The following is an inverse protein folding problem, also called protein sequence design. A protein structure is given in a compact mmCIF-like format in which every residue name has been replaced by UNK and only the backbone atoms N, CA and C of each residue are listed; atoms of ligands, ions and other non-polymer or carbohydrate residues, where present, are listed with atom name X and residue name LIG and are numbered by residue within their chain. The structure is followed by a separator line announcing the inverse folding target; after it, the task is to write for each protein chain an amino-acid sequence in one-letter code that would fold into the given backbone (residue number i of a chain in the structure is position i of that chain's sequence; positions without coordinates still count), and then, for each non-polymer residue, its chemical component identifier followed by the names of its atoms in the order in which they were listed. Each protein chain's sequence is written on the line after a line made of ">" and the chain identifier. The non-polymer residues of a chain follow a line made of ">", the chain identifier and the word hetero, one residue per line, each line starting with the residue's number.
data_IF_929420576265
#
_entry.id   IF_929420576265
#
_cell.length_a   1.000
_cell.length_b   1.000
_cell.length_c   1.000
_cell.angle_alpha   90.00
_cell.angle_beta   90.00
_cell.angle_gamma   90.00
#
_symmetry.space_group_name_H-M   'P 1'
#
loop_
_entity.id
_entity.type
_entity.pdbx_description
1 polymer ?
#
# COMPACT_ATOMS: atom_id res chain seq x y z
N UNK A 1 -14.97 4.54 -11.29
CA UNK A 1 -14.25 3.55 -11.05
C UNK A 1 -14.69 2.56 -10.48
N UNK A 2 -13.70 1.43 -10.63
CA UNK A 2 -14.54 -0.03 -10.43
C UNK A 2 -14.65 -0.24 -8.92
N UNK A 3 -14.87 -1.16 -8.17
CA UNK A 3 -15.43 -0.98 -6.74
C UNK A 3 -13.89 -1.54 -6.24
N UNK A 4 -13.12 -2.51 -6.98
CA UNK A 4 -11.77 -3.00 -6.79
C UNK A 4 -11.08 -1.33 -6.31
N UNK A 5 -10.69 -0.52 -7.02
CA UNK A 5 -10.03 0.72 -6.83
C UNK A 5 -10.87 1.66 -5.79
N UNK A 6 -11.84 1.64 -5.72
CA UNK A 6 -12.51 2.38 -4.11
C UNK A 6 -12.16 1.79 -2.68
N UNK A 7 -11.77 0.31 -3.24
CA UNK A 7 -11.61 -0.54 -1.63
C UNK A 7 -10.07 -0.45 -1.69
N UNK A 8 -9.35 -0.48 -2.65
CA UNK A 8 -8.01 0.05 -2.43
C UNK A 8 -7.45 1.43 -2.34
N UNK A 9 -7.74 2.85 -2.08
CA UNK A 9 -7.81 3.75 -2.30
C UNK A 9 -8.59 4.23 -0.63
N UNK A 10 -9.65 3.29 -0.32
CA UNK A 10 -10.16 3.62 1.19
C UNK A 10 -9.06 3.08 2.03
N UNK A 11 -8.71 1.91 1.59
CA UNK A 11 -7.78 1.50 2.59
C UNK A 11 -6.52 1.96 2.84
N UNK A 12 -5.85 2.30 1.78
CA UNK A 12 -4.69 3.46 1.94
C UNK A 12 -5.24 4.63 2.24
N UNK A 13 -6.16 5.59 2.37
CA UNK A 13 -6.53 6.72 3.53
C UNK A 13 -6.86 6.32 4.49
N UNK A 14 -6.89 5.10 4.95
CA UNK A 14 -7.71 5.03 6.58
C UNK A 14 -5.96 4.26 7.26
N UNK A 15 -5.26 3.84 6.32
CA UNK A 15 -3.44 3.65 6.52
C UNK A 15 -3.10 5.26 6.69
N UNK A 16 -2.72 5.88 5.94
CA UNK A 16 -2.28 7.13 6.28
C UNK A 16 -2.77 8.11 7.21
N UNK A 17 -3.88 7.96 7.97
CA UNK A 17 -4.60 8.46 9.04
C UNK A 17 -3.61 7.55 10.37
N UNK A 18 -3.52 6.11 10.25
CA UNK A 18 -2.51 5.71 11.07
C UNK A 18 -1.37 6.00 10.94
N UNK A 19 -0.65 5.94 10.51
CA UNK A 19 0.79 6.46 9.64
C UNK A 19 1.18 8.12 10.70
N UNK A 20 -0.14 8.74 10.19
CA UNK A 20 0.24 10.43 10.36
C UNK A 20 0.02 10.11 12.20
N UNK A 21 -1.20 9.18 12.57
CA UNK A 21 -1.13 9.67 14.09
C UNK A 21 -0.16 9.09 14.65
N UNK A 22 1.10 8.01 14.10
CA UNK A 22 2.49 7.54 14.55
C UNK A 22 3.28 8.77 14.69
N UNK A 23 3.16 9.37 13.26
CA UNK A 23 4.25 10.72 13.57
C UNK A 23 3.81 11.20 14.19
N UNK A 24 3.13 11.83 14.30
CA UNK A 24 2.52 12.99 15.19
C UNK A 24 2.32 13.05 16.56
N UNK A 25 2.69 12.09 16.94
CA UNK A 25 2.69 11.23 18.41
C UNK A 25 3.69 10.83 18.88
N UNK A 26 4.75 11.24 17.89
CA UNK A 26 6.64 10.81 18.67
C UNK A 26 7.02 12.20 18.49
N UNK A 27 7.79 11.68 20.27
CA UNK A 27 8.39 13.05 20.48
C UNK A 27 9.76 13.28 19.91
N UNK A 28 10.50 12.42 19.61
CA UNK A 28 11.99 11.86 19.27
C UNK A 28 11.90 11.34 17.84
N UNK A 29 12.96 11.87 16.90
CA UNK A 29 12.40 10.72 15.33
C UNK A 29 13.62 9.60 15.75
N UNK A 30 12.62 8.43 15.86
CA UNK A 30 13.08 7.37 15.74
C UNK A 30 12.58 6.24 14.92
N UNK A 31 13.46 4.98 14.34
CA UNK A 31 13.25 4.23 13.22
C UNK A 31 11.63 4.18 12.65
N UNK A 32 11.19 3.90 14.25
CA UNK A 32 9.79 3.73 13.93
C UNK A 32 8.71 4.71 13.15
N UNK A 33 9.17 6.43 14.09
CA UNK A 33 8.82 7.54 13.32
C UNK A 33 9.44 7.75 11.33
N UNK A 34 10.73 7.01 11.16
CA UNK A 34 10.74 7.18 9.59
C UNK A 34 9.87 6.45 8.24
N UNK A 35 10.05 5.15 9.04
CA UNK A 35 9.07 3.86 8.61
C UNK A 35 7.60 4.44 8.86
N UNK A 36 7.39 5.04 9.69
CA UNK A 36 5.88 5.78 9.12
C UNK A 36 5.90 6.79 8.43
N UNK A 37 6.62 7.36 8.28
CA UNK A 37 7.17 8.74 7.04
C UNK A 37 7.44 7.75 5.57
N UNK A 38 7.68 6.80 5.69
CA UNK A 38 8.23 6.20 4.11
C UNK A 38 6.79 5.56 4.24
N UNK A 39 6.11 4.94 5.16
CA UNK A 39 4.78 4.21 4.77
C UNK A 39 3.72 5.68 4.63
N UNK A 40 3.64 6.48 5.04
CA UNK A 40 3.05 7.23 4.94
C UNK A 40 2.71 8.05 3.28
N UNK A 41 4.04 8.28 2.90
CA UNK A 41 4.54 8.27 1.56
C UNK A 41 4.39 7.52 0.68
N UNK A 42 4.77 6.36 0.74
CA UNK A 42 4.10 5.35 0.20
C UNK A 42 2.84 4.93 -0.22
N UNK A 43 1.68 5.27 0.94
CA UNK A 43 0.24 5.33 0.25
C UNK A 43 0.07 6.37 -0.38
N UNK A 44 0.80 6.81 -0.28
CA UNK A 44 0.19 8.21 -1.03
C UNK A 44 0.47 8.13 -2.53
N UNK A 45 1.65 7.73 -2.85
CA UNK A 45 1.91 7.68 -4.45
C UNK A 45 1.32 6.39 -5.06
N UNK A 46 0.82 5.09 -3.96
CA UNK A 46 -0.39 4.59 -4.32
C UNK A 46 -1.80 4.74 -4.94
N UNK A 47 -2.26 5.45 -4.05
CA UNK A 47 -3.32 6.34 -4.36
C UNK A 47 -3.47 6.98 -5.38
N UNK A 48 -2.18 7.89 -5.78
CA UNK A 48 -2.33 8.64 -6.91
C UNK A 48 -1.73 7.58 -8.23
N UNK A 49 -1.75 6.19 -8.08
CA UNK A 49 -1.22 5.48 -9.21
C UNK A 49 -2.47 4.63 -9.40
N UNK A 50 -3.24 4.45 -8.08
CA UNK A 50 -4.63 3.82 -8.58
C UNK A 50 -5.65 4.86 -8.89
N UNK A 51 -5.71 6.22 -8.81
CA UNK A 51 -6.33 7.07 -9.54
C UNK A 51 -6.08 7.32 -10.92
N UNK A 52 -4.52 7.24 -11.79
CA UNK A 52 -3.76 6.94 -12.61
C UNK A 52 -4.61 5.49 -13.33
N UNK A 53 -4.28 5.13 -13.02
CA UNK A 53 -4.89 3.31 -13.64
C UNK A 53 -6.34 3.68 -13.46
N UNK A 54 -7.11 3.96 -12.88
CA UNK A 54 -8.82 4.46 -13.34
C UNK A 54 -8.93 5.13 -14.80
N UNK A 55 -8.12 5.80 -14.86
CA UNK A 55 -7.86 7.13 -16.70
C UNK A 55 -7.07 6.79 -17.05
N UNK A 56 -6.44 5.61 -17.50
CA UNK A 56 -5.25 5.52 -18.22
C UNK A 56 -5.50 4.18 -19.07
N UNK A 57 -4.63 4.39 -20.47
CA UNK A 57 -5.03 3.88 -21.66
C UNK A 57 -4.54 2.21 -21.58
N UNK A 58 -5.31 1.20 -21.96
CA UNK A 58 -4.27 -0.30 -21.51
C UNK A 58 -2.86 -0.30 -21.84
N UNK A 59 -2.10 0.70 -22.66
CA UNK A 59 -0.84 0.03 -22.74
C UNK A 59 0.22 0.88 -21.54
N UNK A 60 -0.24 1.74 -20.43
CA UNK A 60 0.09 2.66 -19.15
C UNK A 60 -1.01 1.64 -18.52
N UNK A 61 -1.44 0.58 -18.29
CA UNK A 61 -1.91 0.41 -17.17
C UNK A 61 -1.25 -0.86 -16.45
N UNK A 62 -0.38 -1.33 -17.22
CA UNK A 62 0.64 -2.45 -16.94
C UNK A 62 1.67 -2.10 -16.24
N UNK A 63 2.70 -0.79 -16.49
CA UNK A 63 3.44 0.12 -15.60
C UNK A 63 2.98 0.07 -14.56
N UNK A 64 1.78 0.75 -14.50
CA UNK A 64 0.94 1.28 -12.67
C UNK A 64 0.64 -0.01 -12.06
N UNK A 65 0.23 -0.85 -12.81
CA UNK A 65 0.25 -2.21 -12.03
C UNK A 65 1.81 -2.90 -11.29
N UNK A 66 2.86 -2.82 -12.57
CA UNK A 66 3.95 -2.78 -11.79
C UNK A 66 4.54 -1.94 -10.79
N UNK A 67 3.93 -0.90 -10.94
CA UNK A 67 4.86 -0.15 -9.66
C UNK A 67 3.65 -0.03 -8.81
N UNK A 68 2.80 -0.36 -8.35
CA UNK A 68 1.74 -0.81 -7.33
C UNK A 68 2.24 -2.19 -7.04
N UNK A 69 2.66 -3.19 -7.37
CA UNK A 69 3.36 -4.61 -6.95
C UNK A 69 4.78 -4.29 -6.33
N UNK A 70 5.62 -3.37 -6.93
CA UNK A 70 6.60 -2.60 -6.17
C UNK A 70 6.15 -1.89 -4.80
N UNK A 71 5.23 -0.75 -5.14
CA UNK A 71 4.40 -0.30 -3.73
C UNK A 71 4.61 -1.53 -2.18
N UNK A 72 3.93 -2.24 -2.78
CA UNK A 72 3.42 -3.38 -1.89
C UNK A 72 4.61 -4.62 -1.30
N UNK A 73 5.55 -4.35 -1.78
CA UNK A 73 6.68 -4.93 -1.57
C UNK A 73 7.77 -3.89 -0.27
N UNK A 74 7.44 -2.56 -0.51
CA UNK A 74 7.89 -1.50 0.04
C UNK A 74 6.94 -1.90 1.65
N UNK A 75 5.60 -1.74 1.74
CA UNK A 75 5.03 -1.90 2.65
C UNK A 75 5.12 -3.44 3.07
N UNK A 76 5.38 -4.71 2.48
CA UNK A 76 6.03 -5.94 3.16
C UNK A 76 7.55 -5.47 4.15
N UNK A 77 8.11 -4.54 3.27
CA UNK A 77 9.26 -4.54 3.68
C UNK A 77 9.37 -3.82 5.21
N UNK A 78 8.67 -2.86 5.23
CA UNK A 78 8.63 -2.11 6.27
C UNK A 78 7.37 -2.57 7.63
N UNK A 79 6.72 -3.45 7.41
CA UNK A 79 5.85 -4.43 8.31
C UNK A 79 6.91 -5.29 8.85
N UNK A 80 8.19 -5.91 7.86
CA UNK A 80 8.93 -6.81 8.90
C UNK A 80 9.64 -6.02 9.68
N UNK A 81 10.47 -5.07 9.12
CA UNK A 81 11.05 -4.22 9.92
C UNK A 81 10.76 -3.63 11.17
N UNK A 82 9.31 -3.16 10.72
CA UNK A 82 8.56 -2.39 12.41
C UNK A 82 9.06 -3.78 13.26
N UNK A 83 8.16 -5.04 12.64
CA UNK A 83 8.35 -6.26 13.97
C UNK A 83 9.26 -6.59 14.55
N UNK A 84 10.91 -5.98 13.92
CA UNK A 84 12.26 -6.01 14.45
C UNK A 84 12.43 -5.03 15.50
N UNK A 85 12.17 -3.59 15.40
CA UNK A 85 12.37 -2.57 16.43
C UNK A 85 11.52 -2.65 17.53
N UNK A 86 9.84 -2.89 17.04
CA UNK A 86 8.80 -3.21 18.33
C UNK A 86 8.45 -4.36 19.10
N UNK A 87 9.82 -4.97 19.95
CA UNK A 87 9.11 -6.12 20.47
C UNK A 87 8.40 -6.36 21.06
N UNK A 88 8.05 -5.58 21.87
CA UNK A 88 6.86 -5.29 23.30
C UNK A 88 5.87 -4.60 23.46
N UNK A 89 5.70 -3.64 22.14
CA UNK A 89 4.55 -2.83 21.95
C UNK A 89 3.65 -3.16 20.65
N UNK A 90 2.45 -2.64 20.74
CA UNK A 90 1.39 -3.10 19.55
C UNK A 90 2.11 -2.51 17.91
N UNK A 91 2.53 -3.65 17.28
CA UNK A 91 2.63 -3.07 16.03
C UNK A 91 1.96 -2.71 14.94
N UNK A 92 1.25 -1.12 15.50
CA UNK A 92 0.38 -0.71 14.90
C UNK A 92 0.93 -0.40 13.37
N UNK A 93 2.38 -0.17 13.03
CA UNK A 93 2.99 0.31 12.19
C UNK A 93 2.96 -1.03 10.91
N UNK A 94 3.32 -2.01 11.25
CA UNK A 94 3.16 -3.64 10.48
C UNK A 94 1.91 -3.76 9.93
N UNK A 95 0.87 -3.76 11.17
CA UNK A 95 -0.36 -4.29 11.08
C UNK A 95 -1.12 -2.95 9.62
N UNK A 96 -0.98 -2.07 10.13
CA UNK A 96 -1.08 -0.56 8.83
C UNK A 96 -0.62 -1.37 7.38
N UNK A 97 0.67 -1.59 7.41
CA UNK A 97 1.88 -1.87 6.44
C UNK A 97 0.65 -3.14 5.93
N UNK A 98 0.80 -4.19 6.48
CA UNK A 98 0.32 -5.38 5.86
C UNK A 98 -0.92 -5.46 5.25
N UNK A 99 -2.27 -4.23 6.01
CA UNK A 99 -3.43 -4.08 5.61
C UNK A 99 -3.29 -3.68 4.01
N UNK A 100 -2.37 -2.52 3.74
CA UNK A 100 -1.65 -2.00 2.45
C UNK A 100 -1.17 -3.19 1.63
N UNK A 101 -0.18 -3.58 1.95
CA UNK A 101 -0.08 -5.09 0.83
C UNK A 101 -1.10 -5.69 0.40
N UNK A 102 -1.82 -6.40 1.55
CA UNK A 102 -2.75 -7.17 1.10
C UNK A 102 -4.12 -6.42 0.44
N UNK A 103 -4.08 -5.08 0.50
CA UNK A 103 -5.51 -4.22 -0.32
C UNK A 103 -4.89 -4.42 -1.69
N UNK A 104 -3.31 -4.04 -1.89
CA UNK A 104 -2.82 -3.93 -3.33
C UNK A 104 -2.93 -5.19 -4.63
N UNK A 105 -2.67 -6.70 -3.22
CA UNK A 105 -2.50 -7.43 -4.14
C UNK A 105 -4.12 -7.64 -4.82
N UNK A 106 -4.97 -7.75 -3.68
CA UNK A 106 -6.19 -7.57 -4.28
C UNK A 106 -6.97 -7.28 -5.32
N UNK A 107 -6.49 -5.48 -5.08
CA UNK A 107 -6.39 -5.02 -6.33
C UNK A 107 -5.87 -5.32 -7.67
N UNK A 108 -4.58 -5.91 -7.26
CA UNK A 108 -3.72 -6.43 -8.76
C UNK A 108 -4.36 -7.82 -9.01
N UNK A 109 -4.74 -8.55 -8.14
CA UNK A 109 -5.70 -9.82 -9.02
C UNK A 109 -6.82 -9.75 -9.71
N UNK A 110 -7.70 -8.39 -9.80
CA UNK A 110 -8.98 -8.29 -9.66
C UNK A 110 -8.75 -7.74 -10.57
N UNK A 111 -7.31 -7.33 -11.43
CA UNK A 111 -6.88 -6.26 -12.83
C UNK A 111 -6.51 -7.04 -13.28
N UNK A 112 -6.12 -8.06 -12.85
CA UNK A 112 -5.21 -9.68 -14.11
C UNK A 112 -6.30 -9.73 -15.36
N UNK A 113 -5.78 -9.48 -16.42
CA UNK A 113 -6.79 -10.17 -17.83
C UNK A 113 -6.75 -11.90 -17.27
N UNK A 114 -7.80 -11.78 -17.21
CA UNK A 114 -8.91 -13.29 -17.39
C UNK A 114 -8.25 -13.91 -18.14
N UNK A 115 -6.99 -14.42 -17.94
CA UNK A 115 -5.77 -15.72 -18.31
C UNK A 115 -6.16 -17.06 -18.76
N UNK A 116 -7.75 -17.49 -17.62
CA UNK A 116 -8.56 -18.76 -18.20
C UNK A 116 -9.23 -18.76 -19.14
N UNK A 117 -9.17 -17.70 -20.16
CA UNK A 117 -10.18 -17.79 -21.58
C UNK A 117 -9.04 -18.58 -23.02
N UNK A 118 -7.62 -18.09 -22.81
CA UNK A 118 -6.78 -18.54 -23.68
C UNK A 118 -6.10 -19.78 -24.00
N UNK A 119 -7.37 -20.51 -23.56
CA UNK A 119 -7.22 -21.84 -24.90
C UNK A 119 -8.55 -22.28 -24.92
N UNK A 120 -8.66 -21.93 -26.09
CA UNK A 120 -9.12 -23.54 -27.24
C UNK A 120 -9.38 -22.06 -28.70
#
# INVERSE_FOLDING_TARGET
>A
MTSASHSLIETLLRAQSQFEKLISSASENTPATKFAEMAFMTAEVCILLSEAFAKSIEHRRENLLRALRAMAGIFRGLERASLETTSNSPNRLGTACGQCETAIYAFLKATEPDTQGRLK
#
